data_IF_469389697082
#
_entry.id   IF_469389697082
#
_cell.length_a   1.000
_cell.length_b   1.000
_cell.length_c   1.000
_cell.angle_alpha   90.00
_cell.angle_beta   90.00
_cell.angle_gamma   90.00
#
_symmetry.space_group_name_H-M   'P 1'
#
loop_
_entity.id
_entity.type
_entity.pdbx_description
1 polymer ?
#
# COMPACT_ATOMS: atom_id res chain seq x y z
N UNK A 1 -2.73 -8.94 40.99
CA UNK A 1 -2.63 -8.21 40.16
C UNK A 1 -1.30 -7.65 39.36
N UNK A 2 -1.72 -8.34 38.27
CA UNK A 2 -0.17 -8.19 37.31
C UNK A 2 0.20 -7.22 36.61
N UNK A 3 0.78 -6.07 36.89
CA UNK A 3 1.66 -4.79 36.30
C UNK A 3 1.84 -5.24 35.27
N UNK A 4 0.70 -4.65 33.93
CA UNK A 4 1.15 -4.63 32.47
C UNK A 4 2.70 -3.95 32.29
N UNK A 5 3.52 -5.06 31.99
CA UNK A 5 4.56 -3.92 31.59
C UNK A 5 4.62 -3.28 30.54
N UNK A 6 4.92 -1.89 30.78
CA UNK A 6 4.60 -1.27 29.43
C UNK A 6 5.85 -1.52 28.60
N UNK A 7 6.38 -2.34 28.10
CA UNK A 7 7.04 -2.41 27.44
C UNK A 7 7.10 -1.79 25.90
N UNK A 8 8.04 -0.82 25.13
CA UNK A 8 7.69 0.23 24.48
C UNK A 8 8.07 -0.80 23.50
N UNK A 9 7.30 -1.36 22.21
CA UNK A 9 7.60 -1.74 20.87
C UNK A 9 8.28 -0.81 20.48
N UNK A 10 9.51 -1.13 19.52
CA UNK A 10 10.06 -0.03 18.91
C UNK A 10 10.03 -0.97 17.46
N UNK A 11 9.20 -0.20 16.54
CA UNK A 11 9.59 -0.89 15.17
C UNK A 11 10.75 -0.28 14.32
N UNK A 12 11.73 -1.02 13.47
CA UNK A 12 12.48 -0.65 12.47
C UNK A 12 11.89 -0.20 11.24
N UNK A 13 12.23 0.64 10.84
CA UNK A 13 11.55 1.36 9.56
C UNK A 13 12.44 2.32 8.81
N UNK A 14 11.76 2.74 7.28
CA UNK A 14 11.97 3.38 6.67
C UNK A 14 10.88 4.29 6.68
N UNK A 15 11.30 5.80 7.41
CA UNK A 15 10.57 7.36 7.10
C UNK A 15 10.76 7.89 5.45
N UNK A 16 9.72 8.28 5.36
CA UNK A 16 9.52 9.60 3.86
C UNK A 16 9.76 10.60 4.41
N UNK A 17 10.52 11.37 4.18
CA UNK A 17 10.91 12.79 4.53
C UNK A 17 9.43 13.70 3.91
N UNK A 18 9.13 14.59 4.67
CA UNK A 18 7.95 15.29 3.92
C UNK A 18 7.78 15.75 2.52
N UNK A 19 9.35 16.30 2.44
CA UNK A 19 9.66 17.19 1.06
C UNK A 19 9.27 16.20 0.11
N UNK A 20 9.60 15.05 -0.15
CA UNK A 20 9.14 14.13 -1.33
C UNK A 20 8.12 13.79 -1.58
N UNK A 21 6.92 14.43 -0.70
CA UNK A 21 5.64 13.51 -0.37
C UNK A 21 4.78 13.96 -1.75
N UNK A 22 5.25 15.17 -2.14
CA UNK A 22 4.99 15.54 -3.46
C UNK A 22 5.13 15.14 -4.05
N UNK A 23 6.42 15.10 -4.45
CA UNK A 23 7.16 13.98 -5.48
C UNK A 23 6.19 13.04 -5.65
N UNK A 24 5.98 11.86 -4.72
CA UNK A 24 5.32 10.57 -4.49
C UNK A 24 3.83 10.49 -5.02
N UNK A 25 3.40 11.80 -4.19
CA UNK A 25 1.94 11.73 -5.02
C UNK A 25 1.67 12.18 -6.07
N UNK A 26 2.46 12.39 -7.34
CA UNK A 26 2.11 12.29 -8.80
C UNK A 26 2.54 10.83 -9.17
N UNK A 27 1.46 10.60 -10.14
CA UNK A 27 1.40 9.34 -10.93
C UNK A 27 2.75 9.06 -11.11
N UNK A 28 3.57 7.76 -10.94
CA UNK A 28 4.54 7.21 -10.93
C UNK A 28 4.01 6.14 -12.18
N UNK A 29 3.10 6.27 -12.88
CA UNK A 29 2.69 4.97 -14.27
C UNK A 29 1.70 5.99 -15.15
N UNK A 30 1.36 5.00 -15.56
CA UNK A 30 0.06 5.29 -16.31
C UNK A 30 -1.04 5.82 -16.14
N UNK A 31 -1.45 7.00 -16.03
CA UNK A 31 -2.54 7.38 -15.45
C UNK A 31 -3.52 7.20 -16.15
N UNK A 32 -4.57 6.40 -15.78
CA UNK A 32 -6.04 5.89 -16.60
C UNK A 32 -6.69 7.18 -16.08
N UNK A 33 -7.34 7.74 -16.66
CA UNK A 33 -8.51 8.86 -16.54
C UNK A 33 -9.79 8.50 -17.43
N UNK A 34 -10.77 8.76 -16.67
CA UNK A 34 -12.55 8.75 -17.12
C UNK A 34 -12.61 10.14 -17.55
N UNK A 35 -12.60 10.75 -18.92
CA UNK A 35 -13.25 11.60 -19.33
C UNK A 35 -14.52 12.35 -18.59
N UNK A 36 -15.40 12.26 -18.53
CA UNK A 36 -16.97 12.05 -17.60
C UNK A 36 -16.62 12.24 -16.19
N UNK A 37 -15.57 11.99 -15.54
CA UNK A 37 -15.10 11.88 -14.04
C UNK A 37 -16.51 10.60 -13.52
N UNK A 38 -16.56 9.31 -14.72
CA UNK A 38 -17.09 8.23 -13.70
C UNK A 38 -15.65 7.22 -13.46
N UNK A 39 -16.50 6.26 -12.73
CA UNK A 39 -15.88 5.51 -11.61
C UNK A 39 -14.80 4.16 -12.42
N UNK A 40 -13.62 4.34 -12.65
CA UNK A 40 -13.01 3.25 -13.78
C UNK A 40 -12.82 2.18 -12.61
N UNK A 41 -13.20 1.12 -13.45
CA UNK A 41 -13.69 -0.60 -13.25
C UNK A 41 -13.45 -1.36 -13.91
N UNK A 42 -12.89 -2.68 -13.48
CA UNK A 42 -13.00 -4.15 -14.60
C UNK A 42 -11.49 -4.15 -14.39
N UNK A 43 -10.11 -3.51 -14.22
CA UNK A 43 -8.74 -3.62 -14.18
C UNK A 43 -8.71 -5.16 -13.76
N UNK A 44 -7.66 -5.46 -14.62
CA UNK A 44 -7.03 -6.42 -13.56
C UNK A 44 -5.37 -6.57 -13.53
N UNK A 45 -5.09 -7.21 -12.32
CA UNK A 45 -3.43 -6.38 -12.25
C UNK A 45 -2.91 -7.69 -11.25
N UNK A 46 -1.61 -7.74 -10.92
CA UNK A 46 -1.23 -8.74 -9.67
C UNK A 46 -1.40 -8.20 -8.81
N UNK A 47 -1.35 -6.90 -8.24
CA UNK A 47 -1.54 -6.17 -7.03
C UNK A 47 -2.38 -4.75 -7.22
N UNK A 48 -3.32 -5.05 -6.29
CA UNK A 48 -3.72 -3.79 -6.58
C UNK A 48 -3.90 -3.31 -4.91
N UNK A 49 -3.83 -1.45 -4.77
CA UNK A 49 -3.51 -1.49 -3.47
C UNK A 49 -4.06 0.03 -3.15
N UNK A 50 -5.03 0.32 -2.32
CA UNK A 50 -5.78 1.15 -1.88
C UNK A 50 -7.44 0.49 -1.63
N UNK A 51 -8.30 0.55 -0.66
CA UNK A 51 -9.19 0.40 -0.53
C UNK A 51 -10.71 0.61 -1.83
N UNK A 52 -10.43 1.79 -2.29
CA UNK A 52 -11.43 1.69 -3.87
C UNK A 52 -11.01 1.59 -4.58
N UNK A 53 -9.39 0.58 -5.09
CA UNK A 53 -8.81 0.20 -6.31
C UNK A 53 -9.39 -1.09 -5.85
N UNK A 54 -8.70 -2.23 -4.66
CA UNK A 54 -9.34 -3.21 -4.55
C UNK A 54 -10.61 -3.76 -4.30
N UNK A 55 -11.26 -3.02 -4.06
CA UNK A 55 -12.86 -3.27 -4.47
C UNK A 55 -13.64 -2.90 -6.01
N UNK A 56 -12.91 -3.06 -6.81
CA UNK A 56 -13.51 -2.42 -8.05
C UNK A 56 -12.95 -3.18 -8.91
N UNK A 57 -11.60 -3.14 -8.53
CA UNK A 57 -10.61 -4.39 -9.40
C UNK A 57 -10.11 -5.38 -9.49
N UNK A 58 -10.01 -6.53 -10.03
CA UNK A 58 -9.71 -7.82 -10.11
C UNK A 58 -8.06 -7.89 -10.18
N UNK A 59 -7.23 -8.45 -9.08
CA UNK A 59 -5.59 -8.43 -8.42
C UNK A 59 -5.51 -9.85 -7.98
N UNK A 60 -4.72 -10.20 -7.78
CA UNK A 60 -3.88 -11.81 -6.92
C UNK A 60 -3.83 -11.01 -5.87
N UNK A 61 -3.53 -10.27 -5.15
CA UNK A 61 -3.03 -9.05 -4.16
C UNK A 61 -4.09 -8.40 -4.06
N UNK A 62 -4.30 -7.70 -2.81
CA UNK A 62 -5.25 -6.76 -2.38
C UNK A 62 -4.56 -5.99 -1.35
N UNK A 63 -4.24 -4.93 -0.99
CA UNK A 63 -3.63 -4.60 0.21
C UNK A 63 -4.45 -3.12 0.18
N UNK A 64 -5.09 -2.75 1.63
CA UNK A 64 -6.15 -1.63 1.94
C UNK A 64 -5.90 -1.65 3.29
N UNK A 65 -6.04 -0.70 3.69
CA UNK A 65 -6.26 -0.03 5.22
C UNK A 65 -7.52 0.29 6.14
N UNK A 66 -8.41 0.35 5.02
CA UNK A 66 -9.49 0.47 5.82
C UNK A 66 -10.16 1.78 5.91
N UNK A 67 -9.48 2.99 5.68
CA UNK A 67 -9.18 4.44 6.20
C UNK A 67 -9.17 5.33 4.77
N UNK A 68 -10.28 5.12 4.53
CA UNK A 68 -10.79 5.89 3.17
C UNK A 68 -11.68 7.33 3.68
N UNK A 69 -10.79 8.38 3.45
CA UNK A 69 -11.35 9.80 3.86
C UNK A 69 -13.15 10.45 3.23
N UNK A 70 -13.92 9.35 2.84
CA UNK A 70 -15.56 9.04 2.80
C UNK A 70 -15.99 8.32 3.10
N UNK A 71 -16.74 8.11 4.42
CA UNK A 71 -17.32 7.43 5.16
C UNK A 71 -16.57 6.06 4.97
N UNK A 72 -17.40 4.74 6.34
CA UNK A 72 -17.03 3.62 6.53
C UNK A 72 -17.44 3.02 4.82
N UNK A 73 -16.31 2.74 3.93
CA UNK A 73 -16.44 1.61 2.98
C UNK A 73 -16.42 0.29 3.77
N UNK A 74 -17.97 -0.31 3.47
CA UNK A 74 -18.13 -1.31 4.41
C UNK A 74 -18.21 -2.65 3.55
N UNK A 75 -17.50 -2.16 2.27
CA UNK A 75 -17.85 -3.43 1.52
C UNK A 75 -16.58 -3.73 0.68
N UNK A 76 -15.16 -3.59 1.62
CA UNK A 76 -13.92 -4.82 0.83
C UNK A 76 -14.91 -6.16 1.34
N UNK A 77 -16.02 -6.51 1.03
CA UNK A 77 -15.53 -8.20 1.03
C UNK A 77 -14.81 -8.65 -0.02
N UNK A 78 -13.47 -8.92 0.90
CA UNK A 78 -12.62 -9.80 0.22
C UNK A 78 -13.01 -11.05 0.63
N UNK A 79 -14.01 -11.52 -0.84
CA UNK A 79 -13.85 -13.58 -0.23
C UNK A 79 -13.14 -14.49 -0.13
N UNK A 80 -11.38 -14.30 0.38
CA UNK A 80 -10.41 -14.81 0.55
C UNK A 80 -10.31 -14.99 1.40
N UNK A 81 -9.98 -16.27 1.91
CA UNK A 81 -9.99 -17.38 2.88
C UNK A 81 -8.86 -16.63 3.37
N UNK A 82 -7.78 -15.82 2.67
CA UNK A 82 -6.35 -15.99 3.12
C UNK A 82 -6.16 -13.99 3.58
N UNK A 83 -6.13 -13.39 4.58
CA UNK A 83 -5.93 -12.06 4.92
C UNK A 83 -4.61 -12.31 5.97
N UNK A 84 -3.65 -11.93 4.92
CA UNK A 84 -2.32 -11.49 6.09
C UNK A 84 -2.55 -9.48 7.02
N UNK A 85 -1.47 -9.62 7.84
CA UNK A 85 -1.83 -8.40 8.91
C UNK A 85 -0.50 -7.71 8.86
N UNK A 86 -0.73 -6.40 8.75
CA UNK A 86 0.56 -5.64 8.31
C UNK A 86 0.92 -4.39 9.55
N UNK A 87 1.63 -4.06 10.04
CA UNK A 87 1.52 -3.06 10.99
C UNK A 87 2.38 -1.45 10.29
N UNK A 88 1.85 -0.57 9.48
CA UNK A 88 2.56 -0.10 8.29
C UNK A 88 2.28 1.42 9.02
N UNK A 89 2.86 2.16 10.30
CA UNK A 89 2.37 3.72 10.33
C UNK A 89 2.86 4.68 9.38
N UNK A 90 1.74 6.04 9.40
CA UNK A 90 1.71 6.77 8.30
C UNK A 90 3.04 7.41 8.05
N UNK A 91 3.54 7.52 6.41
CA UNK A 91 4.58 7.86 6.13
C UNK A 91 5.98 6.96 6.02
N UNK A 92 5.66 6.06 6.78
CA UNK A 92 6.90 4.80 7.42
C UNK A 92 6.73 3.55 6.55
N UNK A 93 7.94 2.81 6.18
CA UNK A 93 7.90 1.49 5.38
C UNK A 93 8.27 0.61 6.48
N UNK A 94 7.58 0.28 7.09
CA UNK A 94 8.52 -0.77 8.27
C UNK A 94 8.65 -2.56 7.92
N UNK A 95 10.02 -2.74 8.43
CA UNK A 95 10.41 -3.58 7.67
C UNK A 95 9.94 -4.64 7.88
N UNK A 96 9.24 -5.18 8.89
CA UNK A 96 8.23 -6.12 9.40
C UNK A 96 7.05 -6.48 8.25
N UNK A 97 6.48 -5.70 7.96
CA UNK A 97 5.56 -5.30 6.67
C UNK A 97 6.37 -5.36 5.39
N UNK A 98 7.33 -4.90 5.32
CA UNK A 98 8.07 -5.17 3.79
C UNK A 98 7.87 -6.43 4.07
N UNK A 99 8.54 -7.80 4.91
CA UNK A 99 8.76 -8.75 5.11
C UNK A 99 7.84 -9.71 4.45
N UNK A 100 6.14 -9.37 4.81
CA UNK A 100 4.80 -9.78 5.01
C UNK A 100 4.67 -9.76 3.40
N UNK A 101 4.72 -8.16 3.15
CA UNK A 101 4.11 -8.11 1.81
C UNK A 101 4.96 -8.49 0.50
N UNK A 102 6.43 -8.45 0.60
CA UNK A 102 6.85 -9.82 0.00
C UNK A 102 6.86 -11.25 -0.66
N UNK A 103 6.43 -11.57 0.30
CA UNK A 103 6.14 -13.32 0.69
C UNK A 103 4.85 -13.32 -0.26
N UNK A 104 3.81 -12.79 0.25
CA UNK A 104 2.24 -12.85 -0.39
C UNK A 104 2.21 -12.90 -2.10
N UNK A 105 2.01 -14.26 -2.26
CA UNK A 105 1.68 -14.28 -3.73
C UNK A 105 -0.21 -14.16 -4.09
N UNK A 106 -0.80 -14.22 -2.93
CA UNK A 106 -2.26 -13.81 -3.58
C UNK A 106 -3.17 -14.02 -2.17
N UNK A 107 -4.01 -13.64 -2.34
CA UNK A 107 -5.10 -12.93 -0.98
C UNK A 107 -5.35 -11.40 -0.61
N UNK A 108 -5.36 -11.24 0.92
CA UNK A 108 -5.45 -10.24 1.26
C UNK A 108 -4.21 -9.39 1.85
N UNK A 109 -3.48 -8.18 1.98
CA UNK A 109 -2.79 -8.01 3.21
C UNK A 109 -3.50 -6.45 3.57
N UNK A 110 -4.43 -6.80 4.66
CA UNK A 110 -4.92 -5.49 5.70
C UNK A 110 -3.73 -4.79 6.66
N UNK A 111 -3.35 -3.40 6.35
CA UNK A 111 -2.88 -2.53 6.79
C UNK A 111 -3.39 -1.63 8.56
N UNK A 112 -2.89 -1.96 8.93
CA UNK A 112 -2.59 -1.09 10.38
C UNK A 112 -1.66 0.33 10.03
N UNK A 113 -2.16 0.71 9.31
CA UNK A 113 -1.97 2.34 9.46
C UNK A 113 -1.87 3.16 8.17
N UNK A 114 -0.94 3.04 7.03
CA UNK A 114 -0.63 3.63 5.75
C UNK A 114 -0.68 2.13 4.94
N UNK A 115 -0.76 2.13 3.52
CA UNK A 115 -1.14 0.87 2.74
C UNK A 115 -0.08 1.62 1.87
N UNK A 116 -0.06 2.85 1.31
CA UNK A 116 0.57 3.66 0.13
C UNK A 116 2.33 2.76 -0.33
N UNK A 117 3.11 3.00 1.38
CA UNK A 117 4.50 2.62 0.93
C UNK A 117 4.61 1.30 0.59
N UNK A 118 3.92 0.33 1.19
CA UNK A 118 3.60 -1.15 0.74
C UNK A 118 3.49 -1.64 -0.70
N UNK A 119 3.35 -0.52 -1.67
CA UNK A 119 3.68 -0.95 -3.06
C UNK A 119 5.40 -1.43 -3.35
N UNK A 120 5.80 -0.59 -2.45
CA UNK A 120 7.37 -1.13 -2.63
C UNK A 120 8.24 -2.34 -2.85
N UNK A 121 7.71 -3.12 -2.11
CA UNK A 121 8.20 -4.56 -2.14
C UNK A 121 7.34 -5.51 -3.58
N UNK A 122 6.29 -4.58 -4.06
CA UNK A 122 6.29 -5.74 -5.69
C UNK A 122 6.54 -4.57 -6.67
N UNK A 123 7.18 -3.39 -6.60
CA UNK A 123 7.70 -2.65 -7.08
C UNK A 123 8.87 -3.49 -7.73
N UNK A 124 9.52 -3.83 -6.70
CA UNK A 124 10.82 -4.80 -6.18
C UNK A 124 11.41 -6.30 -6.93
N UNK A 125 9.87 -6.99 -7.61
CA UNK A 125 9.38 -8.19 -7.75
C UNK A 125 8.90 -7.53 -9.63
N UNK A 126 9.72 -8.09 -9.87
CA UNK A 126 9.28 -7.96 -11.43
C UNK A 126 8.70 -8.63 -12.73
N UNK A 127 8.31 -7.90 -13.20
CA UNK A 127 7.09 -8.54 -14.26
C UNK A 127 5.62 -8.77 -13.57
N UNK A 128 5.32 -7.91 -12.48
CA UNK A 128 3.78 -7.40 -12.12
C UNK A 128 3.51 -6.70 -12.27
N UNK A 129 2.53 -6.44 -12.69
CA UNK A 129 1.23 -5.57 -12.79
C UNK A 129 0.56 -4.75 -11.39
N UNK A 130 0.64 -3.62 -11.67
CA UNK A 130 0.27 -2.80 -10.26
C UNK A 130 -0.52 -2.14 -10.31
N UNK A 131 -1.80 -1.67 -9.92
CA UNK A 131 -3.09 -0.74 -9.90
C UNK A 131 -2.75 0.01 -8.21
N UNK A 132 -2.57 1.68 -8.64
CA UNK A 132 -3.37 2.19 -7.12
C UNK A 132 -3.95 3.36 -7.36
N UNK A 133 -4.59 4.04 -6.44
CA UNK A 133 -5.96 5.27 -7.08
C UNK A 133 -5.10 6.63 -6.90
N UNK A 134 -5.31 7.30 -7.83
CA UNK A 134 -4.87 8.55 -7.67
C UNK A 134 -6.08 9.57 -7.34
N UNK A 135 -6.61 10.03 -5.96
CA UNK A 135 -7.07 11.12 -5.14
C UNK A 135 -7.76 12.02 -6.25
N UNK A 136 -8.81 11.92 -6.89
CA UNK A 136 -9.70 12.94 -7.38
C UNK A 136 -9.21 12.68 -9.14
N UNK A 137 -8.69 12.14 -9.34
CA UNK A 137 -8.27 11.88 -10.70
C UNK A 137 -8.76 10.34 -11.54
N UNK A 138 -8.32 9.79 -10.72
CA UNK A 138 -8.03 8.30 -11.61
C UNK A 138 -7.34 6.85 -10.67
N UNK A 139 -7.17 6.10 -11.82
CA UNK A 139 -6.21 4.68 -11.62
C UNK A 139 -4.61 5.08 -12.18
N UNK A 140 -3.99 4.34 -11.13
CA UNK A 140 -2.39 4.29 -12.45
C UNK A 140 -2.21 2.63 -12.56
N UNK A 141 -1.88 2.68 -13.55
CA UNK A 141 -1.24 1.80 -14.05
C UNK A 141 0.22 1.62 -14.10
N UNK A 142 0.72 0.93 -13.03
CA UNK A 142 2.35 0.37 -13.02
C UNK A 142 2.91 -1.12 -13.10
N UNK A 143 4.17 -1.17 -14.29
CA UNK A 143 4.53 -2.32 -14.19
C UNK A 143 5.95 -2.24 -13.54
N UNK A 144 5.98 -3.22 -12.52
CA UNK A 144 7.13 -3.56 -11.51
C UNK A 144 8.11 -3.13 -12.42
N UNK A 145 9.51 -2.86 -11.54
CA UNK A 145 10.92 -2.99 -11.84
C UNK A 145 12.19 -2.13 -10.68
N UNK A 146 13.00 -3.06 -10.59
CA UNK A 146 13.76 -2.97 -9.28
C UNK A 146 14.40 -1.46 -9.63
N UNK A 147 14.40 -0.37 -10.51
CA UNK A 147 14.78 0.63 -10.79
C UNK A 147 13.45 1.33 -10.28
N UNK A 148 12.33 1.25 -10.66
CA UNK A 148 11.38 2.05 -9.43
C UNK A 148 11.69 1.71 -8.13
N UNK A 149 11.83 0.22 -7.84
CA UNK A 149 11.66 0.39 -6.06
C UNK A 149 12.78 1.03 -5.67
N UNK A 150 14.12 1.20 -6.17
CA UNK A 150 15.00 1.99 -6.00
C UNK A 150 15.25 3.34 -6.14
N UNK A 151 14.53 3.67 -7.28
CA UNK A 151 14.15 5.34 -7.02
C UNK A 151 13.58 6.05 -5.86
N UNK A 152 12.13 5.11 -5.02
CA UNK A 152 11.44 5.05 -3.93
C UNK A 152 12.42 4.74 -3.03
N UNK A 153 13.01 3.95 -2.76
CA UNK A 153 13.49 3.31 -1.37
C UNK A 153 15.34 4.50 -1.19
N UNK A 154 15.93 4.90 -2.04
CA UNK A 154 16.73 5.85 -2.41
C UNK A 154 16.29 7.63 -1.03
N UNK A 155 14.93 7.92 -1.20
CA UNK A 155 14.66 8.69 -0.84
C UNK A 155 14.35 8.95 0.43
N UNK A 156 13.64 7.54 1.28
CA UNK A 156 13.61 7.11 2.31
C UNK A 156 14.55 6.97 2.71
N UNK A 157 14.81 6.83 4.83
CA UNK A 157 15.80 7.63 6.09
C UNK A 157 14.94 6.37 7.05
N UNK A 158 16.57 5.94 7.20
CA UNK A 158 16.58 4.99 8.50
C UNK A 158 15.81 5.29 9.81
N UNK A 159 14.76 4.82 10.26
CA UNK A 159 13.90 5.28 11.73
C UNK A 159 13.25 4.41 12.76
N UNK A 160 13.46 4.57 13.95
CA UNK A 160 12.75 3.57 14.86
C UNK A 160 11.53 4.35 15.61
N UNK A 161 10.34 3.71 15.67
CA UNK A 161 9.14 4.23 15.85
C UNK A 161 8.83 3.35 16.89
N UNK A 162 8.81 4.15 18.43
CA UNK A 162 7.96 3.77 19.45
C UNK A 162 6.57 3.61 19.10
N UNK A 163 6.45 2.10 19.68
CA UNK A 163 4.74 1.85 18.91
C UNK A 163 3.89 1.23 20.19
N UNK A 164 3.07 1.81 21.20
CA UNK A 164 2.26 1.83 21.86
C UNK A 164 1.13 0.48 21.33
#
# INVERSE_FOLDING_TARGET
>A
MLSKSNESRYLISLRLPSQYRQDLSLPQGVLIVQPERGIIQGLSADVAVGDVVSSRHSAKIKIFDYKTKRGKVTECRVKDDLCFLALNPPGYLCLGSVTVAFHIEKGCLRVIGEEDLLVIPFLAREQKTIVYGQPGVGVVLVRSSVKMALKVLKILKPALIQYN
#
